data_IF_524864724550
#
_entry.id   IF_524864724550
#
_cell.length_a   1.000
_cell.length_b   1.000
_cell.length_c   1.000
_cell.angle_alpha   90.00
_cell.angle_beta   90.00
_cell.angle_gamma   90.00
#
_symmetry.space_group_name_H-M   'P 1'
#
loop_
_entity.id
_entity.type
_entity.pdbx_description
1 polymer ?
#
# COMPACT_ATOMS: atom_id res chain seq x y z
N UNK A 1 6.70 -18.44 31.67
CA UNK A 1 6.25 -19.16 30.90
C UNK A 1 6.44 -18.58 29.70
N UNK A 2 7.57 -19.38 28.73
CA UNK A 2 7.81 -18.98 27.34
C UNK A 2 6.49 -19.02 26.98
N UNK A 3 5.70 -18.04 25.93
CA UNK A 3 4.58 -18.60 25.12
C UNK A 3 4.36 -19.66 24.07
N UNK A 4 4.13 -20.76 24.34
CA UNK A 4 3.95 -21.95 23.66
C UNK A 4 3.11 -21.32 22.28
N UNK A 5 2.35 -20.50 22.05
CA UNK A 5 1.95 -20.49 20.97
C UNK A 5 2.67 -19.74 19.98
N UNK A 6 3.54 -19.31 19.43
CA UNK A 6 4.57 -18.65 18.77
C UNK A 6 5.73 -19.97 18.51
N UNK A 7 5.90 -20.58 19.03
CA UNK A 7 6.55 -21.86 18.38
C UNK A 7 6.14 -23.07 17.71
N UNK A 8 4.64 -22.93 17.51
CA UNK A 8 4.07 -23.71 16.25
C UNK A 8 4.37 -22.73 14.75
N UNK A 9 5.37 -23.27 13.83
CA UNK A 9 5.80 -22.91 12.25
C UNK A 9 4.38 -22.84 11.62
N UNK A 10 3.37 -23.24 11.77
CA UNK A 10 1.89 -23.44 10.95
C UNK A 10 1.51 -21.93 11.42
N UNK A 11 1.05 -21.65 12.82
CA UNK A 11 0.40 -20.71 13.66
C UNK A 11 1.35 -19.02 12.71
N UNK A 12 2.57 -19.33 12.78
CA UNK A 12 3.28 -18.03 12.54
C UNK A 12 2.91 -18.17 10.90
N UNK A 13 3.21 -18.81 9.75
CA UNK A 13 2.83 -18.89 8.71
C UNK A 13 1.23 -18.49 8.14
N UNK A 14 0.23 -19.30 8.90
CA UNK A 14 -0.88 -18.39 8.95
C UNK A 14 -1.18 -16.76 9.71
N UNK A 15 -0.60 -16.27 10.84
CA UNK A 15 -0.93 -15.32 11.31
C UNK A 15 0.20 -14.28 9.81
N UNK A 16 1.13 -15.07 10.13
CA UNK A 16 2.30 -13.96 8.69
C UNK A 16 1.34 -13.52 7.06
N UNK A 17 0.86 -14.80 6.57
CA UNK A 17 0.07 -14.72 5.05
C UNK A 17 -1.11 -13.51 5.73
N UNK A 18 -2.13 -13.93 6.72
CA UNK A 18 -3.44 -13.15 7.27
C UNK A 18 -2.79 -11.62 7.98
N UNK A 19 -1.65 -11.29 8.09
CA UNK A 19 -0.99 -9.73 8.07
C UNK A 19 -1.16 -9.05 6.98
N UNK A 20 -0.56 -9.99 5.80
CA UNK A 20 -0.46 -9.69 4.37
C UNK A 20 -1.11 -9.14 3.98
N UNK A 21 -2.30 -10.03 3.73
CA UNK A 21 -3.89 -10.01 3.04
C UNK A 21 -4.51 -8.63 4.07
N UNK A 22 -4.53 -8.22 5.12
CA UNK A 22 -5.23 -7.57 5.76
C UNK A 22 -4.17 -5.99 5.24
N UNK A 23 -3.65 -5.84 5.27
CA UNK A 23 -2.80 -4.80 4.91
C UNK A 23 -3.29 -4.78 3.41
N UNK A 24 -2.84 -5.86 2.52
CA UNK A 24 -3.29 -5.45 1.32
C UNK A 24 -4.52 -5.60 0.70
N UNK A 25 -5.58 -5.68 1.36
CA UNK A 25 -7.11 -5.06 1.73
C UNK A 25 -7.57 -3.42 1.10
N UNK A 26 -6.70 -2.59 1.84
CA UNK A 26 -6.63 -1.53 1.68
C UNK A 26 -6.21 -1.04 0.49
N UNK A 27 -5.37 -1.59 0.16
CA UNK A 27 -4.78 -1.57 -1.36
C UNK A 27 -5.65 -1.64 -2.43
N UNK A 28 -5.84 -2.75 -2.38
CA UNK A 28 -6.83 -3.62 -3.30
C UNK A 28 -8.32 -2.78 -3.52
N UNK A 29 -8.92 -2.70 -2.31
CA UNK A 29 -9.86 -1.86 -2.25
C UNK A 29 -10.03 0.01 -3.13
N UNK A 30 -8.57 0.32 -3.15
CA UNK A 30 -8.82 1.43 -3.82
C UNK A 30 -8.31 1.48 -5.25
N UNK A 31 -8.43 -0.08 -6.15
CA UNK A 31 -8.17 -0.26 -7.64
C UNK A 31 -9.69 0.06 -8.57
N UNK A 32 -10.46 -0.95 -8.18
CA UNK A 32 -11.56 -0.09 -8.90
C UNK A 32 -12.21 1.07 -9.21
N UNK A 33 -11.68 1.97 -8.18
CA UNK A 33 -12.45 3.48 -8.15
C UNK A 33 -11.11 4.17 -8.70
N UNK A 34 -9.93 3.68 -9.42
CA UNK A 34 -9.24 4.84 -9.83
C UNK A 34 -9.33 4.10 -11.33
N UNK A 35 -9.68 2.75 -11.80
CA UNK A 35 -9.53 2.58 -13.13
C UNK A 35 -11.16 3.32 -13.31
N UNK A 36 -12.37 2.83 -12.59
CA UNK A 36 -13.72 3.46 -13.27
C UNK A 36 -13.79 4.80 -13.41
N UNK A 37 -12.86 5.23 -12.11
CA UNK A 37 -13.26 7.04 -12.05
C UNK A 37 -12.10 7.80 -12.85
N UNK A 38 -11.36 6.93 -13.43
CA UNK A 38 -9.70 7.34 -14.22
C UNK A 38 -9.77 8.98 -14.50
N UNK A 39 -10.48 9.62 -15.24
CA UNK A 39 -10.22 11.08 -15.69
C UNK A 39 -10.70 11.75 -14.47
N UNK A 40 -11.22 11.61 -14.13
CA UNK A 40 -11.95 12.16 -12.20
C UNK A 40 -10.59 12.15 -11.29
N UNK A 41 -9.98 11.00 -11.13
CA UNK A 41 -9.13 10.77 -10.23
C UNK A 41 -7.58 11.85 -11.17
N UNK A 42 -7.52 11.84 -12.26
CA UNK A 42 -6.85 12.41 -12.94
C UNK A 42 -7.08 14.23 -12.66
N UNK A 43 -8.18 14.66 -12.85
CA UNK A 43 -8.18 16.18 -12.49
C UNK A 43 -7.96 16.57 -11.31
N UNK A 44 -8.73 15.31 -10.24
CA UNK A 44 -8.07 15.45 -8.84
C UNK A 44 -6.76 15.62 -8.61
N UNK A 45 -6.05 14.98 -9.20
CA UNK A 45 -4.58 15.24 -9.01
C UNK A 45 -4.07 16.70 -9.81
N UNK A 46 -4.26 16.49 -10.66
CA UNK A 46 -4.44 18.20 -11.72
C UNK A 46 -4.74 19.31 -10.49
N UNK A 47 -5.76 19.16 -10.19
CA UNK A 47 -6.10 20.31 -8.93
C UNK A 47 -5.33 20.22 -7.82
N UNK A 48 -3.95 19.54 -7.75
CA UNK A 48 -3.39 19.62 -6.28
C UNK A 48 -1.96 20.67 -7.33
N UNK A 49 -1.59 21.22 -8.81
CA UNK A 49 -0.91 21.84 -9.63
C UNK A 49 -0.20 21.08 -10.21
N UNK A 50 -0.49 19.75 -10.35
CA UNK A 50 0.77 18.97 -11.13
C UNK A 50 -0.02 19.08 -12.80
N UNK A 51 0.73 19.14 -13.71
CA UNK A 51 0.28 19.23 -15.25
C UNK A 51 -0.64 17.91 -15.79
N UNK A 52 -2.20 18.17 -16.05
CA UNK A 52 -2.73 17.09 -16.75
C UNK A 52 -2.27 15.21 -17.47
N UNK A 53 -0.54 15.77 -18.49
CA UNK A 53 -0.13 14.92 -18.42
C UNK A 53 0.83 14.13 -17.51
N UNK A 54 1.37 14.56 -16.84
CA UNK A 54 1.97 14.30 -15.50
C UNK A 54 1.01 12.87 -14.81
N UNK A 55 -0.11 14.17 -14.24
CA UNK A 55 -1.46 13.24 -13.46
C UNK A 55 -1.48 12.10 -13.84
N UNK A 56 -1.84 11.86 -15.16
CA UNK A 56 -2.14 10.19 -16.06
C UNK A 56 -1.26 9.69 -16.21
N UNK A 57 0.15 10.19 -16.19
CA UNK A 57 1.15 9.10 -15.50
C UNK A 57 1.40 8.61 -14.33
N UNK A 58 0.91 9.58 -13.22
CA UNK A 58 1.02 9.11 -11.62
C UNK A 58 -0.07 8.61 -11.30
N UNK A 59 -0.92 8.27 -12.08
CA UNK A 59 -2.20 7.77 -11.77
C UNK A 59 -2.25 6.07 -12.21
N UNK A 60 -1.60 6.29 -13.57
CA UNK A 60 -1.45 4.83 -14.04
C UNK A 60 -0.28 4.06 -13.69
N UNK A 61 0.75 4.97 -13.09
CA UNK A 61 1.75 4.37 -12.09
C UNK A 61 1.32 3.72 -10.84
N UNK A 62 0.33 5.03 -10.19
CA UNK A 62 -0.38 4.23 -8.93
C UNK A 62 -1.11 3.22 -8.96
N UNK A 63 -1.52 2.80 -10.07
CA UNK A 63 -2.59 1.94 -10.55
C UNK A 63 -1.54 0.40 -10.37
N UNK A 64 -0.53 0.68 -11.36
CA UNK A 64 0.46 -0.84 -11.34
C UNK A 64 0.81 -1.02 -10.34
N UNK A 65 1.19 -0.17 -9.69
CA UNK A 65 1.83 0.08 -7.79
C UNK A 65 0.83 -0.98 -6.95
N UNK A 66 -0.45 -0.40 -7.17
CA UNK A 66 -1.47 -1.24 -6.66
C UNK A 66 -1.76 -2.40 -6.82
N UNK A 67 -1.36 -2.65 -8.02
CA UNK A 67 -1.50 -4.36 -8.75
C UNK A 67 -1.28 -5.05 -8.06
N UNK A 68 0.17 -5.13 -8.66
CA UNK A 68 1.73 -5.56 -8.64
C UNK A 68 1.91 -5.40 -7.08
N UNK A 69 2.01 -4.33 -6.17
CA UNK A 69 2.45 -4.41 -4.94
C UNK A 69 1.84 -5.40 -4.24
N UNK A 70 0.16 -4.86 -4.15
CA UNK A 70 -0.62 -6.06 -3.32
C UNK A 70 -0.58 -7.70 -3.94
N UNK A 71 -0.13 -7.82 -5.17
CA UNK A 71 -0.19 -9.16 -5.80
C UNK A 71 0.81 -9.98 -4.95
N UNK A 72 2.42 -9.07 -5.48
CA UNK A 72 3.64 -9.71 -4.70
C UNK A 72 3.68 -9.43 -3.03
N UNK A 73 2.97 -8.69 -2.83
CA UNK A 73 2.70 -8.67 -1.05
C UNK A 73 2.08 -9.88 -0.85
N UNK A 74 0.94 -10.14 -1.39
CA UNK A 74 -0.29 -11.45 -0.43
C UNK A 74 0.91 -12.94 -0.89
N UNK A 75 0.99 -12.82 -2.35
CA UNK A 75 0.98 -14.46 -2.97
C UNK A 75 2.79 -13.88 -3.42
N UNK A 76 3.79 -14.75 -2.66
CA UNK A 76 5.21 -15.31 -3.37
C UNK A 76 6.37 -14.49 -2.40
N UNK A 77 7.14 -15.65 -2.70
CA UNK A 77 8.61 -15.12 -1.68
C UNK A 77 9.02 -13.92 -1.64
N UNK A 78 8.32 -12.93 -2.78
CA UNK A 78 8.79 -11.50 -3.23
C UNK A 78 8.03 -10.83 -2.41
N UNK A 79 7.55 -10.81 -1.06
CA UNK A 79 6.86 -9.86 -0.02
C UNK A 79 7.83 -8.16 0.20
N UNK A 80 8.99 -8.34 0.17
CA UNK A 80 9.76 -7.64 0.38
C UNK A 80 9.56 -6.39 -1.15
N UNK A 81 9.51 -6.93 -2.54
CA UNK A 81 9.63 -6.58 -3.58
C UNK A 81 7.45 -6.02 -3.38
N UNK A 82 6.83 -6.58 -3.50
CA UNK A 82 4.97 -6.06 -3.01
C UNK A 82 5.39 -4.77 -1.87
N UNK A 83 6.09 -5.15 -0.45
CA UNK A 83 5.84 -3.87 0.48
C UNK A 83 6.50 -2.48 -0.27
N UNK A 84 7.56 -2.89 -1.60
CA UNK A 84 8.48 -1.20 -2.23
C UNK A 84 7.15 -0.64 -2.97
N UNK A 85 6.81 -1.42 -3.94
CA UNK A 85 5.55 -0.81 -5.04
C UNK A 85 4.33 -0.53 -4.13
N UNK A 86 4.08 -1.05 -2.99
CA UNK A 86 2.84 -0.07 -2.28
C UNK A 86 3.50 0.74 -1.38
N UNK A 87 4.70 1.01 -0.55
CA UNK A 87 5.27 2.49 -0.56
C UNK A 87 5.78 3.30 -1.23
N UNK A 88 5.82 2.87 -2.73
CA UNK A 88 5.89 3.72 -3.52
C UNK A 88 4.60 4.45 -4.01
N UNK A 89 3.66 3.87 -3.79
CA UNK A 89 1.97 4.20 -4.22
C UNK A 89 1.78 5.32 -2.44
N UNK A 90 2.32 4.39 -1.62
CA UNK A 90 1.60 5.27 -0.06
C UNK A 90 2.11 6.54 -0.08
N UNK A 91 3.60 6.56 0.26
CA UNK A 91 4.35 7.98 0.38
C UNK A 91 4.20 8.85 0.01
N UNK A 92 3.66 9.32 -1.57
CA UNK A 92 3.55 10.07 -2.40
C UNK A 92 2.26 10.74 -2.28
N UNK A 93 1.55 9.46 -1.99
CA UNK A 93 -0.38 9.82 -1.90
C UNK A 93 -0.70 10.66 -0.83
N UNK A 94 0.24 10.14 -0.12
CA UNK A 94 0.32 10.83 1.64
C UNK A 94 0.95 12.57 1.49
N UNK A 95 2.16 12.99 0.91
CA UNK A 95 2.43 13.74 0.61
C UNK A 95 1.52 14.85 -0.05
N UNK A 96 0.59 13.89 -1.28
CA UNK A 96 -0.09 15.28 -2.20
C UNK A 96 -1.34 14.91 -1.58
N UNK A 97 -2.07 14.08 -1.25
CA UNK A 97 -3.28 14.31 -0.88
C UNK A 97 -3.51 14.54 0.95
N UNK A 98 -2.96 14.43 1.71
CA UNK A 98 -3.11 14.04 2.78
C UNK A 98 -2.06 15.41 3.96
N UNK A 99 -1.09 15.62 3.67
CA UNK A 99 -0.30 16.63 4.00
C UNK A 99 -1.12 18.18 4.18
N UNK A 100 -1.41 18.31 3.09
CA UNK A 100 -1.80 19.94 2.52
C UNK A 100 -3.07 19.83 2.01
N UNK A 101 -4.11 20.43 2.59
CA UNK A 101 -4.23 21.08 3.63
C UNK A 101 -4.18 18.88 4.92
N UNK A 102 -4.18 19.62 6.29
CA UNK A 102 -3.57 18.44 6.51
C UNK A 102 -4.73 17.34 7.25
N UNK A 103 -4.26 16.21 6.45
CA UNK A 103 -5.76 15.66 7.11
C UNK A 103 -5.33 14.52 7.99
N UNK A 104 -5.68 15.29 9.09
CA UNK A 104 -5.06 14.02 10.69
C UNK A 104 -5.32 12.94 10.49
N UNK A 105 -6.40 12.03 10.11
CA UNK A 105 -6.94 10.90 9.88
C UNK A 105 -6.46 9.16 9.08
N UNK A 106 -6.07 10.70 7.50
CA UNK A 106 -5.69 10.08 6.52
C UNK A 106 -4.47 9.53 6.77
N UNK A 107 -2.98 10.84 7.76
CA UNK A 107 -2.25 10.57 7.87
C UNK A 107 -1.83 9.90 8.56
N UNK A 108 -2.55 9.77 9.69
CA UNK A 108 -2.35 8.58 10.91
C UNK A 108 -2.38 6.91 10.26
N UNK A 109 -3.22 7.39 9.64
CA UNK A 109 -3.59 5.43 9.12
C UNK A 109 -2.29 5.57 7.67
N UNK A 110 -2.18 5.81 7.13
CA UNK A 110 -0.89 5.84 6.12
C UNK A 110 -0.01 5.53 6.80
N UNK A 111 0.54 6.28 7.67
CA UNK A 111 1.62 6.17 8.35
C UNK A 111 1.92 4.63 9.25
N UNK A 112 0.76 4.55 9.93
CA UNK A 112 0.68 2.95 10.50
C UNK A 112 1.32 1.99 9.31
N UNK A 113 0.66 2.19 7.86
CA UNK A 113 0.29 0.93 7.17
C UNK A 113 1.93 1.14 6.56
N UNK A 114 2.38 2.44 6.26
CA UNK A 114 3.84 2.55 5.99
C UNK A 114 4.51 1.74 6.80
N UNK A 115 5.15 1.91 8.13
CA UNK A 115 5.44 1.15 9.46
C UNK A 115 5.36 -0.36 9.08
N UNK A 116 4.09 -0.69 8.43
CA UNK A 116 4.00 -2.33 8.64
C UNK A 116 4.57 -2.59 7.11
N UNK A 117 4.27 -1.78 5.91
CA UNK A 117 5.29 -2.13 5.05
C UNK A 117 6.44 -2.38 4.95
N UNK A 118 7.29 -1.06 5.65
CA UNK A 118 8.54 -0.92 6.75
C UNK A 118 9.16 -2.50 7.07
N UNK A 119 8.30 -2.88 8.12
CA UNK A 119 8.59 -4.05 8.60
C UNK A 119 8.66 -5.35 7.96
N UNK A 120 7.63 -5.23 6.55
CA UNK A 120 7.64 -6.45 6.11
C UNK A 120 8.99 -6.30 4.61
N UNK A 121 9.26 -5.29 4.50
CA UNK A 121 10.22 -5.34 3.53
C UNK A 121 11.49 -5.37 4.09
N UNK A 122 11.70 -5.66 5.31
CA UNK A 122 13.47 -5.94 6.23
C UNK A 122 13.19 -6.68 6.24
N UNK A 123 11.98 -7.51 6.93
CA UNK A 123 12.45 -8.88 7.69
C UNK A 123 12.07 -10.01 6.59
N UNK A 124 12.86 -10.72 6.92
CA UNK A 124 13.08 -12.39 6.19
C UNK A 124 11.67 -13.02 6.74
N UNK A 125 10.76 -13.62 5.07
CA UNK A 125 9.97 -14.39 5.25
C UNK A 125 10.08 -15.74 6.22
N UNK A 126 8.83 -16.09 6.11
CA UNK A 126 8.51 -16.58 7.65
C UNK A 126 8.12 -18.28 6.67
#
# INVERSE_FOLDING_TARGET
MKNSFFKNKSIKSFLDFFSRVSISAIFISAIPGKINGFERTVEYISSKGIPDPVSSILLVGAIICLILGSGFFIFGENQKIGSVFLLLFLIPTTIIFHVFPFHQRAVFMNLALIGGLIITAVREPI
#
